data_IF_647663506553
#
_entry.id   IF_647663506553
#
_cell.length_a   1.000
_cell.length_b   1.000
_cell.length_c   1.000
_cell.angle_alpha   90.00
_cell.angle_beta   90.00
_cell.angle_gamma   90.00
#
_symmetry.space_group_name_H-M   'P 1'
#
loop_
_entity.id
_entity.type
_entity.pdbx_description
1 polymer ?
#
# COMPACT_ATOMS: atom_id res chain seq x y z
N UNK A 1 -6.78 -16.91 -10.43
CA UNK A 1 -5.51 -16.24 -11.01
C UNK A 1 -5.23 -14.94 -11.89
N UNK A 2 -5.99 -15.14 -12.64
CA UNK A 2 -6.03 -14.19 -13.95
C UNK A 2 -6.35 -12.76 -13.65
N UNK A 3 -7.82 -12.91 -12.64
CA UNK A 3 -8.97 -11.65 -12.28
C UNK A 3 -7.68 -10.97 -11.01
N UNK A 4 -7.33 -11.31 -10.38
CA UNK A 4 -6.81 -10.99 -9.36
C UNK A 4 -5.23 -9.95 -9.90
N UNK A 5 -4.70 -10.78 -10.83
CA UNK A 5 -3.18 -10.08 -11.19
C UNK A 5 -3.71 -9.16 -12.67
N UNK A 6 -4.95 -9.26 -13.21
CA UNK A 6 -4.89 -8.44 -13.85
C UNK A 6 -5.54 -6.78 -13.53
N UNK A 7 -6.22 -7.05 -12.01
CA UNK A 7 -6.70 -5.91 -11.10
C UNK A 7 -5.39 -5.43 -10.43
N UNK A 8 -4.79 -6.52 -9.96
CA UNK A 8 -3.52 -5.98 -9.42
C UNK A 8 -2.49 -4.74 -10.58
N UNK A 9 -2.63 -5.41 -11.28
CA UNK A 9 -2.01 -4.20 -12.20
C UNK A 9 -2.60 -3.34 -13.03
N UNK A 10 -3.83 -3.28 -12.90
CA UNK A 10 -4.72 -2.44 -13.16
C UNK A 10 -4.59 -1.02 -12.13
N UNK A 11 -4.29 -1.40 -10.99
CA UNK A 11 -4.09 -0.07 -10.06
C UNK A 11 -2.81 0.11 -10.50
N UNK A 12 -1.56 -0.61 -10.11
CA UNK A 12 -0.34 -0.40 -10.37
C UNK A 12 -0.16 0.73 -11.25
N UNK A 13 -0.77 0.86 -12.85
CA UNK A 13 -0.58 1.74 -13.68
C UNK A 13 -1.73 3.09 -13.43
N UNK A 14 -2.85 2.74 -12.66
CA UNK A 14 -3.43 3.56 -12.28
C UNK A 14 -2.55 5.09 -12.45
N UNK A 15 -3.68 6.55 -12.33
CA UNK A 15 -3.01 7.46 -12.35
C UNK A 15 -2.96 7.60 -10.77
N UNK A 16 -2.49 8.88 -10.00
CA UNK A 16 -2.46 8.70 -8.48
C UNK A 16 -3.27 9.77 -7.92
N UNK A 17 -4.21 10.46 -8.98
CA UNK A 17 -5.71 10.62 -8.36
C UNK A 17 -6.80 9.84 -8.23
N UNK A 18 -6.41 8.63 -8.67
CA UNK A 18 -7.07 7.53 -8.73
C UNK A 18 -6.63 6.52 -7.41
N UNK A 19 -5.37 6.81 -7.24
CA UNK A 19 -4.73 5.75 -6.31
C UNK A 19 -5.19 6.45 -4.98
N UNK A 20 -5.45 7.36 -4.75
CA UNK A 20 -5.38 8.19 -3.30
C UNK A 20 -6.90 8.25 -3.29
N UNK A 21 -7.71 8.15 -3.93
CA UNK A 21 -8.85 8.09 -4.22
C UNK A 21 -9.45 6.80 -3.74
N UNK A 22 -8.73 5.93 -4.77
CA UNK A 22 -8.94 4.09 -3.63
C UNK A 22 -8.53 4.06 -2.55
N UNK A 23 -7.23 4.58 -2.06
CA UNK A 23 -6.53 4.56 -0.49
C UNK A 23 -7.89 5.10 0.29
N UNK A 24 -8.50 6.74 -0.19
CA UNK A 24 -9.83 6.89 0.53
C UNK A 24 -10.88 6.42 0.75
N UNK A 25 -11.42 5.77 -0.01
CA UNK A 25 -12.68 4.79 -0.27
C UNK A 25 -11.99 3.48 0.57
N UNK A 26 -10.76 3.18 1.10
CA UNK A 26 -10.80 1.64 1.52
C UNK A 26 -10.12 1.75 3.03
N UNK A 27 -9.80 3.07 3.22
CA UNK A 27 -9.17 3.19 4.76
C UNK A 27 -9.70 2.52 6.22
N UNK A 28 -10.55 2.37 6.28
CA UNK A 28 -11.51 1.29 7.06
C UNK A 28 -11.02 -0.15 7.20
N UNK A 29 -10.57 -0.81 5.70
CA UNK A 29 -10.40 -2.13 5.53
C UNK A 29 -8.71 -1.98 5.76
N UNK A 30 -7.78 -0.68 5.44
CA UNK A 30 -6.50 -0.80 5.45
C UNK A 30 -6.17 -1.20 6.77
N UNK A 31 -6.92 -0.03 8.02
CA UNK A 31 -6.68 -0.27 9.48
C UNK A 31 -6.57 -1.80 9.63
N UNK A 32 -8.20 -2.03 9.50
CA UNK A 32 -8.53 -3.31 9.67
C UNK A 32 -7.25 -4.71 9.28
N UNK A 33 -6.81 -4.52 8.59
CA UNK A 33 -5.50 -5.42 7.87
C UNK A 33 -4.20 -4.65 8.65
N UNK A 34 -4.38 -3.85 9.10
CA UNK A 34 -3.02 -3.78 10.26
C UNK A 34 -3.27 -3.97 11.23
N UNK A 35 -4.33 -3.96 12.19
CA UNK A 35 -4.69 -4.37 13.49
C UNK A 35 -4.37 -5.71 13.31
N UNK A 36 -4.98 -6.76 12.09
CA UNK A 36 -5.26 -8.21 11.96
C UNK A 36 -3.92 -8.31 12.17
N UNK A 37 -2.92 -8.02 11.33
CA UNK A 37 -1.44 -8.46 10.80
C UNK A 37 -0.60 -8.95 12.62
N UNK A 38 -1.21 -8.46 13.44
CA UNK A 38 -0.51 -8.14 14.49
C UNK A 38 -1.01 -9.55 15.20
N UNK A 39 -2.12 -9.87 15.13
CA UNK A 39 -3.08 -10.50 16.13
C UNK A 39 -3.16 -12.11 14.88
N UNK A 40 -3.35 -11.67 13.51
CA UNK A 40 -3.26 -13.50 12.68
C UNK A 40 -2.92 -13.01 11.09
N UNK A 41 -1.54 -13.09 10.84
CA UNK A 41 -0.99 -12.39 10.28
C UNK A 41 -0.99 -12.97 8.76
N UNK A 42 -1.88 -14.44 8.64
CA UNK A 42 -2.00 -15.10 7.50
C UNK A 42 -3.40 -14.58 7.01
N UNK A 43 -4.53 -14.08 8.22
CA UNK A 43 -5.46 -13.79 7.58
C UNK A 43 -5.64 -11.62 7.64
N UNK A 44 -4.31 -11.47 8.11
CA UNK A 44 -4.10 -9.99 6.90
C UNK A 44 -3.73 -9.86 5.72
N UNK A 45 -2.73 -10.91 5.59
CA UNK A 45 -2.43 -10.96 4.15
C UNK A 45 -3.20 -11.69 3.08
N UNK A 46 -4.46 -12.22 3.56
CA UNK A 46 -5.60 -12.76 2.80
C UNK A 46 -6.48 -11.72 2.32
N UNK A 47 -6.49 -10.98 3.69
CA UNK A 47 -7.56 -9.25 3.21
C UNK A 47 -7.42 -8.56 2.48
N UNK A 48 -5.59 -8.49 2.22
CA UNK A 48 -4.59 -7.73 1.98
C UNK A 48 -5.02 -7.81 0.28
N UNK A 49 -5.01 -9.22 0.10
CA UNK A 49 -4.88 -10.10 -1.17
C UNK A 49 -6.37 -9.68 -1.72
N UNK A 50 -7.63 -9.79 -1.14
CA UNK A 50 -8.45 -9.41 -1.45
C UNK A 50 -8.78 -7.86 -2.09
N UNK A 51 -8.00 -7.45 -1.52
CA UNK A 51 -7.89 -5.80 -2.17
C UNK A 51 -6.48 -5.22 -3.34
N UNK A 52 -6.06 -6.10 -3.99
CA UNK A 52 -5.44 -6.57 -4.65
C UNK A 52 -4.28 -6.18 -4.22
N UNK A 53 -3.21 -6.36 -3.12
CA UNK A 53 -2.15 -5.79 -2.42
C UNK A 53 -1.32 -7.33 -2.78
N UNK A 54 0.08 -7.13 -3.57
CA UNK A 54 1.06 -7.86 -3.78
C UNK A 54 1.73 -8.50 -1.99
N UNK A 55 2.01 -7.67 -1.35
CA UNK A 55 2.46 -8.43 -0.36
C UNK A 55 2.10 -7.43 1.17
N UNK A 56 2.88 -7.70 2.42
CA UNK A 56 2.58 -6.74 3.40
C UNK A 56 4.16 -6.45 3.99
N UNK A 57 4.42 -5.60 4.38
CA UNK A 57 5.62 -5.20 4.85
C UNK A 57 5.40 -4.43 6.19
N UNK A 58 6.44 -4.61 6.99
CA UNK A 58 6.12 -4.28 8.66
C UNK A 58 7.64 -3.91 9.08
N UNK A 59 8.37 -2.83 9.32
CA UNK A 59 9.64 -2.99 9.80
C UNK A 59 9.92 -1.31 10.04
N UNK A 60 10.65 -1.07 11.08
CA UNK A 60 11.06 0.03 11.47
C UNK A 60 9.78 1.01 11.78
N UNK A 61 8.86 1.10 12.07
CA UNK A 61 7.55 1.68 12.20
C UNK A 61 7.12 1.89 10.81
N UNK A 62 7.14 1.67 9.39
CA UNK A 62 6.15 1.14 8.49
C UNK A 62 5.96 0.22 8.20
N UNK A 63 4.37 0.23 8.22
CA UNK A 63 3.13 -0.50 7.36
C UNK A 63 2.76 -0.60 6.36
N UNK A 64 3.87 -0.90 5.44
CA UNK A 64 3.27 -1.31 4.03
C UNK A 64 2.65 -1.72 3.14
N UNK A 65 1.40 -1.73 2.91
CA UNK A 65 0.18 -2.49 2.14
C UNK A 65 1.33 -2.17 0.14
N UNK A 66 1.78 -3.22 0.05
CA UNK A 66 2.18 -3.23 -1.24
C UNK A 66 1.69 -3.88 -2.63
N UNK A 67 1.23 -2.59 -3.52
CA UNK A 67 0.44 -3.33 -4.52
C UNK A 67 1.48 -4.10 -5.44
N UNK A 68 2.34 -3.68 -5.72
CA UNK A 68 3.53 -4.01 -6.56
C UNK A 68 4.40 -3.07 -7.13
N UNK A 69 4.99 -3.44 -8.18
CA UNK A 69 5.34 -2.63 -9.05
C UNK A 69 6.35 -3.00 -10.77
N UNK A 70 7.28 -2.05 -11.21
CA UNK A 70 7.64 -2.84 -12.26
C UNK A 70 8.84 -2.49 -12.27
N UNK A 71 9.57 -3.86 -12.47
CA UNK A 71 10.96 -3.34 -12.17
C UNK A 71 11.21 -3.45 -10.79
N UNK A 72 11.98 -2.48 -10.61
CA UNK A 72 12.23 -1.97 -9.59
C UNK A 72 11.37 -0.71 -8.47
N UNK A 73 10.82 -0.78 -9.28
CA UNK A 73 9.68 0.43 -8.47
C UNK A 73 8.75 -0.15 -8.12
N UNK A 74 8.01 0.39 -6.40
CA UNK A 74 7.19 -0.24 -5.98
C UNK A 74 6.04 0.69 -5.72
N UNK A 75 4.87 0.65 -5.57
CA UNK A 75 3.67 1.55 -5.48
C UNK A 75 2.94 1.02 -4.53
N UNK A 76 2.20 1.52 -2.87
CA UNK A 76 1.57 1.02 -2.40
C UNK A 76 0.74 2.15 -1.43
N UNK A 77 0.55 1.44 -0.28
CA UNK A 77 -0.23 2.16 1.03
C UNK A 77 0.87 2.14 2.13
N UNK A 78 1.50 3.79 2.61
CA UNK A 78 2.07 3.15 3.82
C UNK A 78 1.03 3.91 5.46
N UNK A 79 1.31 2.94 6.41
CA UNK A 79 1.17 3.84 8.03
C UNK A 79 2.00 3.84 8.64
N UNK A 80 2.30 5.45 8.98
CA UNK A 80 3.13 5.58 9.70
C UNK A 80 3.11 6.80 10.65
N UNK A 81 3.66 6.82 11.75
CA UNK A 81 3.53 8.46 12.15
C UNK A 81 4.68 9.16 12.02
N UNK A 82 5.95 8.91 11.39
CA UNK A 82 6.69 9.71 10.56
C UNK A 82 7.25 9.44 9.60
N UNK A 83 7.10 9.95 8.34
CA UNK A 83 6.86 9.26 6.73
C UNK A 83 8.37 9.75 6.60
N UNK A 84 8.67 8.80 5.80
CA UNK A 84 10.17 9.09 5.73
C UNK A 84 9.75 10.25 4.36
N UNK A 85 11.44 10.81 4.23
CA UNK A 85 11.77 11.99 3.34
C UNK A 85 11.43 11.24 2.16
N UNK A 86 11.17 12.41 0.99
CA UNK A 86 11.02 11.72 -0.30
C UNK A 86 12.90 12.91 -0.40
N UNK A 87 13.90 11.56 -0.92
CA UNK A 87 14.95 11.96 -1.31
C UNK A 87 15.57 11.53 -2.45
N UNK A 88 14.34 11.13 -3.17
CA UNK A 88 14.85 10.68 -5.09
C UNK A 88 15.60 9.70 -4.94
N UNK A 89 16.04 8.91 -3.84
CA UNK A 89 16.21 7.57 -4.33
C UNK A 89 15.38 6.39 -3.50
N UNK A 90 14.51 6.17 -2.74
CA UNK A 90 14.18 5.38 -2.31
C UNK A 90 12.72 5.53 -2.59
N UNK A 91 12.09 6.95 -2.20
CA UNK A 91 10.87 7.40 -2.11
C UNK A 91 10.86 8.38 -3.51
N UNK A 92 9.90 8.37 -4.56
CA UNK A 92 9.76 9.75 -5.61
C UNK A 92 8.33 10.56 -5.08
N UNK A 93 7.62 9.46 -4.35
CA UNK A 93 6.39 10.30 -3.97
C UNK A 93 5.93 9.82 -2.59
N UNK A 94 5.39 10.57 -1.68
CA UNK A 94 4.53 10.40 -0.44
C UNK A 94 3.70 11.26 -0.50
N UNK A 95 2.13 10.87 -0.67
CA UNK A 95 1.11 11.71 -0.45
C UNK A 95 0.29 11.47 0.50
N UNK A 96 -0.16 12.27 1.73
CA UNK A 96 -0.89 12.13 2.81
C UNK A 96 -2.13 11.45 1.72
N UNK A 97 -2.63 10.71 2.89
CA UNK A 97 -3.93 10.84 2.30
C UNK A 97 -5.55 11.18 3.50
N UNK A 98 -5.04 10.31 4.61
CA UNK A 98 -5.85 10.55 6.28
C UNK A 98 -4.85 10.00 7.45
N UNK A 99 -5.02 10.51 8.42
CA UNK A 99 -4.60 10.42 9.63
C UNK A 99 -2.87 9.84 9.66
N UNK A 100 -2.63 8.24 9.78
CA UNK A 100 -1.46 8.02 9.54
C UNK A 100 -1.08 7.24 8.22
N UNK A 101 -1.69 7.32 6.99
CA UNK A 101 -1.95 6.57 6.30
C UNK A 101 -1.69 7.60 4.83
N UNK A 102 -0.51 7.01 4.30
CA UNK A 102 -0.36 7.69 2.84
C UNK A 102 -0.16 6.94 1.36
N UNK A 103 -0.12 7.67 0.50
CA UNK A 103 0.37 7.36 -0.70
C UNK A 103 1.75 7.08 -1.38
N UNK A 104 2.06 5.84 -1.49
CA UNK A 104 3.50 6.39 -1.59
C UNK A 104 4.18 5.80 -3.10
N UNK A 105 5.07 6.02 -3.99
CA UNK A 105 5.91 5.20 -4.95
C UNK A 105 7.63 5.31 -4.61
N UNK A 106 8.24 4.27 -5.03
CA UNK A 106 9.30 4.16 -5.38
C UNK A 106 9.88 4.08 -6.46
N UNK A 107 11.72 4.28 -6.31
CA UNK A 107 12.24 4.09 -7.58
C UNK A 107 12.39 2.51 -8.18
#
# INVERSE_FOLDING_TARGET
KCQSDIENLSLILAPDSYLHEFGALNLNKFEQIFELFAKDETGAKKLAHELHFDTIQNENGLFLLVLGGITDNSVGFMRTQNPPQMDGRSYIMIEHIFGAWYLYKTT
#
